data_IF_287225114295
#
_entry.id   IF_287225114295
#
_cell.length_a   1.000
_cell.length_b   1.000
_cell.length_c   1.000
_cell.angle_alpha   90.00
_cell.angle_beta   90.00
_cell.angle_gamma   90.00
#
_symmetry.space_group_name_H-M   'P 1'
#
loop_
_entity.id
_entity.type
_entity.pdbx_description
1 polymer ?
#
# COMPACT_ATOMS: atom_id res chain seq x y z
N UNK A 1 6.83 5.17 11.38
CA UNK A 1 7.97 6.13 10.31
C UNK A 1 6.72 6.69 10.01
N UNK A 2 7.10 8.36 9.62
CA UNK A 2 5.93 9.14 8.63
C UNK A 2 6.36 9.03 7.35
N UNK A 3 5.39 9.00 6.17
CA UNK A 3 4.67 8.90 5.27
C UNK A 3 3.81 10.04 4.50
N UNK A 4 3.91 10.66 3.45
CA UNK A 4 3.07 11.55 3.37
C UNK A 4 2.33 11.67 2.04
N UNK A 5 1.42 11.24 1.87
CA UNK A 5 0.21 11.20 0.68
C UNK A 5 -0.03 12.80 0.37
N UNK A 6 0.36 12.53 -1.31
CA UNK A 6 -0.27 13.85 -2.23
C UNK A 6 -1.88 13.27 -3.01
N UNK A 7 -2.65 14.19 -2.93
CA UNK A 7 -4.02 13.71 -3.80
C UNK A 7 -3.91 15.10 -4.82
N UNK A 8 -4.50 14.75 -5.84
CA UNK A 8 -4.50 15.56 -7.07
C UNK A 8 -5.77 16.38 -7.03
N UNK A 9 -6.07 17.29 -7.84
CA UNK A 9 -7.50 17.25 -8.25
C UNK A 9 -8.53 16.29 -9.01
N UNK A 10 -7.72 15.64 -9.10
CA UNK A 10 -8.00 14.16 -10.22
C UNK A 10 -8.23 12.98 -9.23
N UNK A 11 -8.18 13.20 -7.56
CA UNK A 11 -8.34 11.99 -6.96
C UNK A 11 -6.64 11.39 -7.05
N UNK A 12 -5.98 11.33 -8.09
CA UNK A 12 -4.98 10.53 -7.87
C UNK A 12 -4.11 10.37 -6.55
N UNK A 13 -3.37 9.75 -6.10
CA UNK A 13 -3.04 9.53 -4.94
C UNK A 13 -1.36 8.99 -5.14
N UNK A 14 -0.35 9.63 -5.03
CA UNK A 14 1.28 9.52 -4.71
C UNK A 14 1.64 9.89 -3.29
N UNK A 15 2.25 8.60 -2.96
CA UNK A 15 3.26 8.14 -1.69
C UNK A 15 4.69 8.54 -1.59
N UNK A 16 5.17 9.30 -0.49
CA UNK A 16 6.50 10.00 -0.40
C UNK A 16 6.57 9.44 1.11
N UNK A 17 8.15 9.51 1.00
CA UNK A 17 8.82 9.19 2.06
C UNK A 17 9.28 10.71 2.96
N UNK A 18 9.19 11.61 2.21
CA UNK A 18 9.74 13.12 3.22
C UNK A 18 8.47 13.88 2.87
N UNK A 19 8.25 14.70 3.55
CA UNK A 19 7.45 16.07 3.66
C UNK A 19 7.82 17.03 2.50
N UNK A 20 8.82 17.18 2.29
CA UNK A 20 9.59 18.13 1.30
C UNK A 20 9.17 17.63 -0.35
N UNK A 21 9.78 16.06 -0.12
CA UNK A 21 9.22 15.77 -1.61
C UNK A 21 7.38 15.50 -2.23
N UNK A 22 6.92 15.40 -1.04
CA UNK A 22 4.90 15.60 -0.95
C UNK A 22 4.66 16.97 -1.21
N UNK A 23 5.58 17.67 -0.65
CA UNK A 23 4.97 19.27 -1.00
C UNK A 23 5.35 19.75 -2.44
N UNK A 24 6.62 19.26 -2.76
CA UNK A 24 7.09 19.70 -4.34
C UNK A 24 6.19 18.98 -5.11
N UNK A 25 5.72 17.79 -5.15
CA UNK A 25 4.81 17.05 -5.99
C UNK A 25 3.40 17.32 -5.87
N UNK A 26 2.72 18.08 -4.75
CA UNK A 26 1.50 18.40 -4.85
C UNK A 26 1.62 20.00 -5.25
N UNK A 27 2.77 20.90 -4.83
CA UNK A 27 2.65 22.09 -5.93
C UNK A 27 2.64 21.97 -7.67
N UNK A 28 3.35 20.90 -7.76
CA UNK A 28 3.23 20.60 -9.55
C UNK A 28 1.91 19.97 -9.48
N UNK A 29 0.98 19.28 -8.98
CA UNK A 29 0.12 18.79 -9.35
C UNK A 29 -0.95 19.49 -8.98
N UNK A 30 -0.80 20.22 -8.58
CA UNK A 30 -2.01 21.43 -7.33
C UNK A 30 -2.51 20.33 -7.01
N UNK A 31 -1.88 19.40 -6.10
CA UNK A 31 -2.89 18.72 -4.71
C UNK A 31 -2.53 19.01 -3.73
N UNK A 32 -3.34 18.53 -2.43
CA UNK A 32 -3.18 18.77 -0.80
C UNK A 32 -1.85 17.97 -0.09
N UNK A 33 -1.49 18.03 0.42
CA UNK A 33 -0.86 16.93 1.12
C UNK A 33 -1.37 16.38 2.35
N UNK A 34 -1.02 15.80 2.52
CA UNK A 34 -1.57 14.94 3.87
C UNK A 34 -0.62 13.95 4.36
N UNK A 35 -0.10 14.21 5.90
CA UNK A 35 0.52 13.29 6.53
C UNK A 35 0.04 12.56 7.37
N UNK A 36 0.75 11.10 7.10
CA UNK A 36 0.36 9.90 7.76
C UNK A 36 1.59 9.31 8.34
N UNK A 37 0.96 8.57 9.71
CA UNK A 37 1.51 7.87 10.14
C UNK A 37 1.68 6.37 10.13
N UNK A 38 2.64 5.49 9.71
CA UNK A 38 2.79 4.25 9.58
C UNK A 38 3.72 3.54 10.52
N UNK A 39 3.27 2.43 10.97
CA UNK A 39 4.17 1.56 12.08
C UNK A 39 5.37 1.44 11.51
N UNK A 40 6.12 0.80 12.78
CA UNK A 40 7.74 1.05 12.67
C UNK A 40 8.36 -0.25 11.55
N UNK A 41 9.26 -0.12 10.77
CA UNK A 41 9.86 -1.20 10.21
C UNK A 41 9.05 -1.70 9.41
N UNK A 42 9.49 -2.71 8.08
CA UNK A 42 9.18 -2.64 7.02
C UNK A 42 7.62 -3.63 6.81
N UNK A 43 7.06 -3.82 8.26
CA UNK A 43 5.88 -4.65 8.12
C UNK A 43 4.76 -3.62 8.39
N UNK A 44 5.17 -2.17 9.30
CA UNK A 44 4.48 -1.29 9.78
C UNK A 44 4.26 -0.31 7.87
N UNK A 45 5.14 -0.55 7.26
CA UNK A 45 5.14 0.24 5.91
C UNK A 45 4.45 -0.49 5.07
N UNK A 46 4.39 -1.61 4.66
CA UNK A 46 3.65 -2.85 3.95
C UNK A 46 2.12 -3.10 4.26
N UNK A 47 1.75 -2.69 5.69
CA UNK A 47 0.80 -2.84 5.88
C UNK A 47 -0.16 -1.54 5.71
N UNK A 48 0.48 -0.45 6.24
CA UNK A 48 0.09 1.12 5.73
C UNK A 48 -0.04 0.89 4.46
N UNK A 49 0.76 0.85 3.48
CA UNK A 49 0.97 0.88 1.42
C UNK A 49 -0.47 -0.12 1.61
N UNK A 50 -0.75 -1.38 2.24
CA UNK A 50 -2.19 -2.02 1.96
C UNK A 50 -2.96 -1.64 2.21
N UNK A 51 -3.68 -0.87 3.27
CA UNK A 51 -4.25 -0.30 3.82
C UNK A 51 -4.50 1.09 3.31
N UNK A 52 -3.94 2.03 2.34
CA UNK A 52 -4.42 2.72 1.63
C UNK A 52 -3.94 2.85 0.70
N UNK A 53 -3.14 2.27 -0.13
CA UNK A 53 -3.37 1.55 -1.74
C UNK A 53 -4.33 1.12 -1.96
N UNK A 54 -4.45 -0.01 -1.17
CA UNK A 54 -5.69 -0.73 -2.21
C UNK A 54 -7.00 -0.28 -2.00
N UNK A 55 -7.70 1.03 -2.04
CA UNK A 55 -8.62 1.74 -2.31
C UNK A 55 -8.64 2.46 -3.90
N UNK A 56 -9.17 1.95 -4.76
CA UNK A 56 -10.09 2.52 -5.58
C UNK A 56 -11.28 2.10 -5.21
N UNK A 57 -12.42 3.11 -5.36
CA UNK A 57 -13.58 2.40 -4.87
C UNK A 57 -14.46 1.84 -5.54
N UNK A 58 -13.92 1.44 -6.39
CA UNK A 58 -14.26 0.92 -7.93
C UNK A 58 -13.95 -0.73 -8.13
N UNK A 59 -12.46 -1.00 -7.86
CA UNK A 59 -11.93 -2.43 -8.09
C UNK A 59 -11.61 -3.34 -6.90
N UNK A 60 -12.65 -4.14 -6.97
CA UNK A 60 -12.62 -5.80 -6.81
C UNK A 60 -11.34 -6.35 -6.55
N UNK A 61 -11.20 -6.71 -5.47
CA UNK A 61 -9.92 -7.92 -4.80
C UNK A 61 -9.78 -8.74 -5.67
N UNK A 62 -8.23 -8.78 -6.40
CA UNK A 62 -7.73 -10.32 -6.83
C UNK A 62 -7.13 -10.46 -5.11
N UNK A 63 -7.57 -11.23 -4.39
CA UNK A 63 -6.54 -11.88 -3.31
C UNK A 63 -6.24 -12.67 -4.07
N UNK A 64 -4.88 -12.79 -3.95
CA UNK A 64 -4.10 -13.81 -4.47
C UNK A 64 -3.71 -14.85 -3.31
N UNK A 65 -4.39 -16.01 -3.63
CA UNK A 65 -4.46 -16.89 -2.94
C UNK A 65 -3.25 -17.44 -3.11
N UNK A 66 -2.20 -17.52 -2.60
CA UNK A 66 -0.82 -18.45 -2.75
C UNK A 66 -1.35 -20.15 -2.15
N UNK A 67 -1.73 -20.87 -2.57
CA UNK A 67 -1.80 -22.10 -2.55
C UNK A 67 -0.59 -22.79 -2.52
N UNK A 68 -0.25 -23.36 -1.67
CA UNK A 68 1.27 -24.05 -1.02
C UNK A 68 0.45 -25.17 -1.61
N UNK A 69 0.36 -25.82 -2.50
CA UNK A 69 0.16 -27.16 -3.54
C UNK A 69 0.57 -28.21 -2.04
N UNK A 70 0.08 -28.98 -1.32
CA UNK A 70 0.73 -30.27 -0.81
C UNK A 70 1.88 -31.24 -1.34
N UNK A 71 2.75 -31.55 -0.79
CA UNK A 71 3.15 -32.70 -1.12
C UNK A 71 2.50 -33.85 -0.67
N UNK A 72 2.01 -34.74 -1.24
CA UNK A 72 1.24 -36.13 -0.91
C UNK A 72 1.99 -36.48 0.21
N UNK A 73 1.15 -36.92 1.28
CA UNK A 73 1.54 -37.72 2.14
C UNK A 73 1.61 -39.40 1.70
N UNK A 74 3.17 -39.93 1.92
CA UNK A 74 3.02 -41.40 1.70
C UNK A 74 2.11 -42.00 2.77
N UNK A 75 0.45 -43.16 2.52
CA UNK A 75 0.06 -43.51 3.68
C UNK A 75 1.05 -44.68 4.25
N UNK A 76 1.44 -44.58 5.49
CA UNK A 76 1.57 -46.43 5.54
C UNK A 76 0.99 -47.11 5.39
N UNK A 77 1.08 -48.36 5.66
CA UNK A 77 0.50 -49.83 5.14
C UNK A 77 -0.17 -50.19 4.45
N UNK A 78 0.10 -50.89 3.88
CA UNK A 78 -0.05 -51.83 2.72
C UNK A 78 -0.15 -53.41 3.33
#
# INVERSE_FOLDING_TARGET
>A
MKIYKVTNSEGQRSWHGTQADAAKAAKAGKGKVEQLESGDGKAGLLDFLNLHASTSEDQVRTVVRITASKPPVDDPEA
#
